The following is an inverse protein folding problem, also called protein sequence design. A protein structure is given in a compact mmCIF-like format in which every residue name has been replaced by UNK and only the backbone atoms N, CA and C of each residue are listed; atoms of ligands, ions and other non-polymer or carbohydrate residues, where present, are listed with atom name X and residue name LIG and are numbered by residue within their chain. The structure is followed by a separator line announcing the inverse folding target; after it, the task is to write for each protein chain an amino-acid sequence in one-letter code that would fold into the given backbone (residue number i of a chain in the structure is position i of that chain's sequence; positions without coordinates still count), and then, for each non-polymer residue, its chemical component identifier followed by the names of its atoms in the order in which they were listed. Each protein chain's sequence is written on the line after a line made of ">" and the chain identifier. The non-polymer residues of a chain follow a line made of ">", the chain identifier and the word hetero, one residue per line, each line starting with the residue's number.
data_IF_004194223138
#
_entry.id   IF_004194223138
#
_cell.length_a   1.000
_cell.length_b   1.000
_cell.length_c   1.000
_cell.angle_alpha   90.00
_cell.angle_beta   90.00
_cell.angle_gamma   90.00
#
_symmetry.space_group_name_H-M   'P 1'
#
loop_
_entity.id
_entity.type
_entity.pdbx_description
1 polymer ?
#
# COMPACT_ATOMS: atom_id res chain seq x y z
N UNK A 1 -12.30 8.59 -2.14
CA UNK A 1 -11.30 8.33 -1.49
C UNK A 1 -10.91 7.16 -1.93
N UNK A 2 -12.02 6.19 -2.42
CA UNK A 2 -11.29 4.78 -2.44
C UNK A 2 -10.43 4.77 -3.73
N UNK A 3 -10.96 5.65 -4.53
CA UNK A 3 -10.50 5.62 -5.73
C UNK A 3 -8.85 6.19 -5.77
N UNK A 4 -8.52 7.02 -4.56
CA UNK A 4 -7.38 7.51 -4.45
C UNK A 4 -6.54 6.56 -3.60
N UNK A 5 -7.00 5.86 -2.90
CA UNK A 5 -6.37 4.26 -2.12
C UNK A 5 -5.93 3.46 -3.14
N UNK A 6 -7.12 2.94 -4.41
CA UNK A 6 -6.94 2.13 -5.40
C UNK A 6 -5.58 2.71 -6.14
N UNK A 7 -5.46 4.04 -6.60
CA UNK A 7 -4.48 4.72 -7.01
C UNK A 7 -3.30 4.58 -6.29
N UNK A 8 -3.10 4.81 -5.17
CA UNK A 8 -1.96 4.73 -4.05
C UNK A 8 -1.55 3.58 -4.42
N UNK A 9 -2.08 2.06 -3.94
CA UNK A 9 -1.93 0.52 -4.27
C UNK A 9 -1.19 0.18 -5.18
N UNK A 10 -1.69 0.94 -6.62
CA UNK A 10 -1.26 0.40 -7.76
C UNK A 10 0.07 1.32 -7.80
N UNK A 11 0.47 2.30 -7.56
CA UNK A 11 2.40 3.32 -7.74
C UNK A 11 2.73 2.30 -6.36
N UNK A 12 2.40 1.93 -5.12
CA UNK A 12 2.92 1.44 -4.02
C UNK A 12 3.07 -0.24 -5.15
N UNK A 13 2.53 -1.11 -5.32
CA UNK A 13 2.93 -2.03 -6.08
C UNK A 13 3.72 -2.40 -7.05
N UNK A 14 4.07 -1.06 -8.53
CA UNK A 14 5.31 -1.16 -8.59
C UNK A 14 6.80 -0.84 -7.69
N UNK A 15 6.35 0.30 -7.26
CA UNK A 15 7.52 0.90 -5.80
C UNK A 15 8.07 -0.33 -5.49
N UNK A 16 7.21 -1.01 -4.57
CA UNK A 16 7.98 -2.61 -4.10
C UNK A 16 8.12 -3.10 -5.05
N UNK A 17 7.97 -3.64 -6.29
CA UNK A 17 8.54 -4.45 -7.12
C UNK A 17 9.84 -3.89 -7.43
N UNK A 18 10.15 -2.39 -7.75
CA UNK A 18 11.76 -2.06 -8.27
C UNK A 18 12.10 -2.40 -6.64
N UNK A 19 11.79 -2.19 -5.70
CA UNK A 19 12.56 -2.46 -4.28
C UNK A 19 13.03 -3.50 -4.79
N UNK A 20 12.31 -4.75 -4.82
CA UNK A 20 12.72 -5.72 -5.36
C UNK A 20 13.45 -6.53 -5.75
N UNK A 21 13.58 -5.16 -7.02
CA UNK A 21 14.94 -5.95 -8.01
C UNK A 21 15.94 -5.05 -7.54
N UNK A 22 15.98 -4.37 -6.97
CA UNK A 22 16.84 -2.98 -6.87
C UNK A 22 17.48 -3.23 -5.64
N UNK A 23 17.15 -4.05 -4.60
CA UNK A 23 17.85 -3.78 -3.40
C UNK A 23 19.03 -4.17 -3.26
N UNK A 24 20.06 -3.58 -2.33
CA UNK A 24 21.42 -3.84 -2.04
C UNK A 24 21.44 -3.72 -0.64
N UNK A 25 22.75 -4.78 0.28
CA UNK A 25 22.92 -4.57 1.29
C UNK A 25 23.22 -5.71 1.87
N UNK A 26 23.53 -6.21 3.04
CA UNK A 26 23.58 -7.27 4.04
C UNK A 26 22.58 -7.68 3.94
N UNK A 27 21.29 -7.01 3.94
CA UNK A 27 19.80 -7.88 4.03
C UNK A 27 19.01 -8.28 2.94
N UNK A 28 20.12 -7.88 1.89
CA UNK A 28 19.37 -8.54 0.38
C UNK A 28 18.35 -9.58 0.25
N UNK A 29 18.71 -10.72 1.02
CA UNK A 29 18.00 -12.00 0.90
C UNK A 29 16.69 -11.96 1.48
N UNK A 30 16.79 -11.36 3.02
CA UNK A 30 15.64 -11.11 3.82
C UNK A 30 14.35 -10.17 3.07
N UNK A 31 14.96 -9.23 2.58
CA UNK A 31 14.06 -7.75 2.02
C UNK A 31 13.91 -7.92 0.64
N UNK A 32 14.57 -8.74 0.08
CA UNK A 32 13.95 -9.22 -1.33
C UNK A 32 12.94 -10.36 -1.21
N UNK A 33 13.03 -11.21 -0.26
CA UNK A 33 12.33 -12.16 0.20
C UNK A 33 10.45 -11.35 0.27
N UNK A 34 11.02 -10.59 1.34
CA UNK A 34 9.85 -9.24 1.83
C UNK A 34 9.03 -8.92 1.27
N UNK A 35 9.58 -8.23 0.40
CA UNK A 35 9.23 -7.23 -0.60
C UNK A 35 7.84 -8.09 -1.43
N UNK A 36 8.41 -9.20 -2.13
CA UNK A 36 7.65 -10.01 -2.72
C UNK A 36 6.52 -10.41 -2.42
N UNK A 37 6.10 -10.79 -0.89
CA UNK A 37 5.18 -11.00 -0.44
C UNK A 37 4.77 -9.65 -0.18
N UNK A 38 5.03 -8.75 -0.07
CA UNK A 38 4.57 -7.42 0.13
C UNK A 38 3.79 -7.03 -0.83
N UNK A 39 3.92 -6.79 -2.18
CA UNK A 39 4.00 -6.84 -3.59
C UNK A 39 2.12 -7.77 -3.77
N UNK A 40 2.83 -9.13 -3.82
CA UNK A 40 1.53 -10.41 -3.94
C UNK A 40 0.34 -9.50 -2.94
N UNK A 41 0.60 -9.04 -1.64
CA UNK A 41 -0.40 -8.94 -1.19
C UNK A 41 -1.44 -7.50 -1.67
N UNK A 42 -0.24 -6.62 -1.64
CA UNK A 42 -1.22 -5.25 -2.71
C UNK A 42 -1.96 -5.44 -3.74
N UNK A 43 -1.44 -6.91 -4.66
CA UNK A 43 -1.75 -7.34 -5.89
C UNK A 43 -3.36 -7.36 -5.73
N UNK A 44 -3.47 -8.12 -4.23
CA UNK A 44 -4.43 -8.86 -3.72
C UNK A 44 -5.91 -7.42 -3.40
N UNK A 45 -5.20 -6.67 -2.88
CA UNK A 45 -6.06 -5.60 -2.56
C UNK A 45 -6.28 -4.43 -3.38
N UNK A 46 -5.24 -4.60 -4.24
CA UNK A 46 -5.83 -3.71 -6.07
C UNK A 46 -7.45 -4.28 -6.07
N UNK A 47 -7.45 -5.30 -6.11
CA UNK A 47 -8.28 -6.28 -6.75
C UNK A 47 -9.68 -5.71 -6.02
N UNK A 48 -9.40 -6.05 -5.05
CA UNK A 48 -10.84 -6.01 -3.50
C UNK A 48 -11.12 -4.83 -3.56
N UNK A 49 -10.13 -3.95 -3.62
CA UNK A 49 -10.80 -2.10 -3.49
C UNK A 49 -11.56 -1.98 -4.72
N UNK A 50 -10.89 -2.15 -6.14
CA UNK A 50 -11.87 -1.76 -7.12
C UNK A 50 -12.72 -2.61 -7.70
N UNK A 51 -13.25 -3.90 -6.98
CA UNK A 51 -14.55 -4.47 -7.11
C UNK A 51 -14.82 -4.09 -5.63
N UNK A 52 -14.73 -3.70 -4.80
CA UNK A 52 -15.74 -3.42 -3.56
C UNK A 52 -16.12 -1.97 -4.36
N UNK A 53 -15.72 -0.98 -4.98
CA UNK A 53 -15.83 0.23 -5.71
C UNK A 53 -16.97 0.22 -6.29
N UNK A 54 -17.14 -1.48 -7.43
CA UNK A 54 -17.56 -1.81 -8.27
C UNK A 54 -19.20 -1.99 -7.48
N UNK A 55 -19.07 -2.84 -6.62
CA UNK A 55 -20.18 -3.39 -5.32
C UNK A 55 -20.84 -2.43 -4.87
N UNK A 56 -20.66 -0.92 -4.39
CA UNK A 56 -21.15 0.02 -4.02
C UNK A 56 -21.65 0.86 -4.94
N UNK A 57 -21.38 0.50 -6.26
CA UNK A 57 -22.20 1.46 -7.59
C UNK A 57 -21.13 2.44 -8.11
N UNK A 58 -20.13 2.45 -7.52
CA UNK A 58 -19.24 3.50 -8.32
C UNK A 58 -18.23 2.58 -9.70
N UNK A 59 -17.73 3.25 -9.85
CA UNK A 59 -16.40 3.17 -11.05
C UNK A 59 -15.14 3.40 -10.93
N UNK A 60 -14.44 2.14 -10.42
CA UNK A 60 -13.33 2.38 -10.52
C UNK A 60 -12.21 2.93 -11.28
N UNK A 61 -11.16 4.04 -10.87
CA UNK A 61 -10.69 4.06 -12.45
C UNK A 61 -9.39 2.71 -12.50
N UNK A 62 -8.97 3.02 -14.10
CA UNK A 62 -8.50 1.91 -14.39
C UNK A 62 -7.53 1.72 -15.35
N UNK A 63 -7.00 3.29 -14.96
CA UNK A 63 -5.75 3.44 -15.97
C UNK A 63 -4.36 3.90 -15.40
N UNK A 64 -2.88 3.81 -15.43
CA UNK A 64 -2.11 3.91 -15.35
C UNK A 64 -1.31 5.68 -15.19
N UNK A 65 -2.13 6.36 -16.24
CA UNK A 65 -2.18 7.66 -16.01
C UNK A 65 -3.35 8.61 -15.15
N UNK A 66 -3.99 7.84 -14.92
CA UNK A 66 -4.99 8.22 -13.74
C UNK A 66 -4.30 7.92 -12.59
N UNK A 67 -3.98 7.21 -12.26
CA UNK A 67 -3.26 6.67 -10.88
C UNK A 67 -2.20 8.06 -10.29
N UNK A 68 -1.61 7.96 -11.72
CA UNK A 68 0.01 8.73 -11.19
C UNK A 68 -0.97 10.02 -10.98
N UNK A 69 -2.11 10.70 -11.87
CA UNK A 69 -2.35 11.92 -11.71
C UNK A 69 -2.97 12.45 -10.20
N UNK A 70 -3.55 11.16 -9.44
CA UNK A 70 -4.54 11.34 -8.02
C UNK A 70 -3.41 10.74 -7.03
N UNK A 71 -2.20 10.20 -7.28
CA UNK A 71 -1.64 8.92 -6.36
C UNK A 71 -1.51 9.76 -5.34
N UNK A 72 -0.92 10.20 -3.63
CA UNK A 72 -0.32 10.30 -2.73
C UNK A 72 1.18 9.80 -2.76
N UNK A 73 1.35 8.51 -3.37
CA UNK A 73 2.92 8.00 -2.98
C UNK A 73 3.41 8.33 -4.20
N UNK A 74 4.98 8.56 -4.34
CA UNK A 74 6.17 8.57 -5.21
C UNK A 74 6.35 7.86 -5.32
N UNK A 75 6.77 7.72 -6.72
CA UNK A 75 7.20 6.43 -7.49
C UNK A 75 9.01 6.64 -7.04
N UNK A 76 9.45 5.00 -7.00
CA UNK A 76 10.92 4.90 -6.77
C UNK A 76 11.40 5.47 -7.94
N UNK A 77 12.66 5.25 -7.89
CA UNK A 77 13.62 6.23 -8.78
C UNK A 77 14.44 4.64 -9.61
N UNK A 78 14.86 4.42 -10.55
CA UNK A 78 15.26 4.00 -11.26
C UNK A 78 16.96 3.36 -11.12
N UNK A 79 16.84 3.15 -9.99
CA UNK A 79 18.28 2.76 -9.42
C UNK A 79 18.61 1.78 -8.39
N UNK A 80 19.52 1.31 -8.14
CA UNK A 80 19.92 0.42 -6.80
C UNK A 80 19.65 1.50 -5.14
N UNK A 81 19.07 0.97 -4.55
CA UNK A 81 18.84 1.28 -3.23
C UNK A 81 19.00 0.41 -1.78
N UNK A 82 19.80 1.02 -1.10
CA UNK A 82 20.21 0.33 0.31
C UNK A 82 18.88 -0.22 1.01
N UNK A 83 19.08 -1.31 1.52
CA UNK A 83 17.92 -1.97 2.27
C UNK A 83 17.35 -1.38 3.28
N UNK A 84 17.88 -0.67 4.13
CA UNK A 84 17.89 0.32 5.30
C UNK A 84 16.76 1.19 4.72
N UNK A 85 17.42 2.30 3.57
CA UNK A 85 16.48 3.01 2.99
C UNK A 85 15.15 2.80 2.33
N UNK A 86 15.39 1.19 1.88
CA UNK A 86 14.07 0.62 1.44
C UNK A 86 13.03 0.72 2.19
N UNK A 87 13.21 0.15 3.96
CA UNK A 87 12.47 0.06 4.83
C UNK A 87 12.19 1.46 5.35
N UNK A 88 12.68 2.44 5.62
CA UNK A 88 12.87 3.75 5.61
C UNK A 88 11.45 3.85 4.84
N UNK A 89 11.46 4.58 3.72
CA UNK A 89 10.76 4.47 2.72
C UNK A 89 8.92 4.11 2.61
N UNK A 90 9.35 2.92 2.70
CA UNK A 90 7.76 1.74 2.81
C UNK A 90 7.17 2.28 4.11
N UNK A 91 7.66 2.50 5.18
CA UNK A 91 7.27 2.63 6.23
C UNK A 91 6.67 3.77 6.32
N UNK A 92 7.35 4.71 5.83
CA UNK A 92 6.12 6.22 5.22
C UNK A 92 5.19 6.25 4.10
N UNK A 93 4.89 5.41 3.43
CA UNK A 93 4.23 4.48 2.51
C UNK A 93 3.24 4.23 2.82
N UNK A 94 3.92 3.04 3.74
CA UNK A 94 2.86 2.78 4.49
C UNK A 94 1.66 3.00 5.89
N UNK A 95 2.15 4.88 6.45
CA UNK A 95 2.06 5.23 7.11
C UNK A 95 0.72 6.20 6.26
N UNK A 96 1.00 6.77 5.34
CA UNK A 96 0.40 7.38 4.37
C UNK A 96 -1.28 6.53 4.35
N UNK A 97 -0.86 5.06 3.34
CA UNK A 97 -1.89 4.20 3.21
C UNK A 97 -2.69 3.93 4.40
N UNK A 98 -2.04 3.54 5.72
CA UNK A 98 -3.04 3.73 6.99
C UNK A 98 -3.66 4.66 7.42
N UNK A 99 -3.56 5.73 6.90
CA UNK A 99 -4.24 7.28 7.35
C UNK A 99 -5.43 7.37 6.35
N UNK A 100 -5.42 6.69 5.11
CA UNK A 100 -6.35 6.58 4.43
C UNK A 100 -7.11 5.87 4.26
N UNK A 101 -7.04 4.34 4.99
CA UNK A 101 -7.93 3.14 5.23
C UNK A 101 -8.59 3.84 6.69
N UNK A 102 -8.07 4.46 7.48
CA UNK A 102 -9.22 5.08 8.96
C UNK A 102 -9.86 6.78 8.24
N UNK A 103 -9.86 7.32 7.41
CA UNK A 103 -10.41 7.87 6.98
C UNK A 103 -11.69 7.47 5.60
N UNK A 104 -11.45 6.48 5.37
CA UNK A 104 -12.75 5.50 4.27
C UNK A 104 -13.36 5.24 5.51
N UNK A 105 -13.17 4.44 6.42
CA UNK A 105 -13.83 3.93 7.40
C UNK A 105 -14.22 5.27 8.40
N UNK A 106 -13.86 5.70 8.76
CA UNK A 106 -14.57 7.51 9.61
C UNK A 106 -15.94 7.36 8.41
N UNK A 107 -15.95 7.71 7.35
CA UNK A 107 -16.69 8.06 6.10
C UNK A 107 -17.97 6.95 5.96
N UNK A 108 -17.34 5.58 5.58
CA UNK A 108 -17.99 4.51 5.71
C UNK A 108 -18.97 4.48 6.82
N UNK A 109 -18.55 4.51 7.77
CA UNK A 109 -19.08 4.45 9.38
C UNK A 109 -20.50 5.69 9.61
N UNK A 110 -19.92 6.64 9.02
CA UNK A 110 -21.17 7.87 8.87
C UNK A 110 -21.95 7.62 8.14
N UNK A 111 -22.12 6.82 7.26
CA UNK A 111 -23.00 6.71 5.64
C UNK A 111 -23.52 5.22 6.08
N UNK A 112 -22.86 4.59 7.32
CA UNK A 112 -24.09 3.30 7.38
C UNK A 112 -23.65 1.99 6.30
N UNK A 113 -21.85 2.41 5.59
CA UNK A 113 -21.66 1.46 4.46
C UNK A 113 -21.21 0.90 5.39
N UNK A 114 -21.49 -0.43 6.70
CA UNK A 114 -20.45 -1.21 7.36
C UNK A 114 -19.87 -2.40 6.13
N UNK A 115 -19.77 -2.44 5.45
CA UNK A 115 -19.52 -3.49 4.33
C UNK A 115 -18.10 -2.83 4.05
N UNK A 116 -17.72 -1.96 3.33
CA UNK A 116 -16.88 -1.58 3.85
C UNK A 116 -15.88 -0.96 4.94
N UNK A 117 -16.46 -0.21 5.76
CA UNK A 117 -16.10 -0.18 7.32
C UNK A 117 -15.34 -1.63 7.52
N UNK A 118 -16.00 -2.99 7.53
CA UNK A 118 -15.55 -4.13 8.11
C UNK A 118 -14.72 -4.12 6.82
N UNK A 119 -14.44 -3.84 5.90
CA UNK A 119 -13.34 -4.23 5.03
C UNK A 119 -11.90 -3.18 5.21
N UNK A 120 -12.13 -2.03 6.15
CA UNK A 120 -10.61 -1.31 6.39
C UNK A 120 -10.02 -1.90 7.21
N UNK A 121 -11.44 -2.52 8.62
CA UNK A 121 -10.74 -3.07 9.47
C UNK A 121 -9.77 -4.04 9.19
N UNK A 122 -10.09 -4.54 8.44
CA UNK A 122 -8.77 -6.21 7.94
C UNK A 122 -7.64 -5.81 7.51
N UNK A 123 -8.14 -4.19 6.34
CA UNK A 123 -6.48 -3.84 5.83
C UNK A 123 -5.92 -2.73 6.79
N UNK A 124 -6.30 -2.10 8.02
CA UNK A 124 -5.85 -1.23 9.06
C UNK A 124 -5.20 -2.08 9.63
N UNK A 125 -5.54 -3.52 10.57
CA UNK A 125 -4.68 -4.16 11.43
C UNK A 125 -3.66 -5.26 10.29
N UNK A 126 -3.48 -5.53 9.15
CA UNK A 126 -2.64 -5.96 8.52
C UNK A 126 -1.29 -4.72 8.43
N UNK A 127 -1.59 -2.84 7.94
CA UNK A 127 -0.77 -2.34 7.96
C UNK A 127 -0.21 -2.42 9.58
N UNK A 128 -0.96 -1.88 10.28
CA UNK A 128 -0.22 -1.81 11.71
C UNK A 128 0.34 -2.59 11.96
N UNK A 129 0.39 -4.21 11.55
CA UNK A 129 1.40 -5.01 12.14
C UNK A 129 2.63 -5.23 11.34
N UNK A 130 2.55 -4.59 9.81
CA UNK A 130 3.50 -4.20 9.05
C UNK A 130 4.54 -2.85 9.57
N UNK A 131 3.77 -2.03 9.52
CA UNK A 131 4.09 -1.18 10.69
C UNK A 131 5.46 -1.22 11.83
N UNK A 132 4.93 -2.07 12.79
CA UNK A 132 5.32 -2.82 13.71
C UNK A 132 6.49 -3.46 13.32
N UNK A 133 6.58 -4.04 12.37
CA UNK A 133 7.84 -4.85 11.94
C UNK A 133 8.71 -4.14 11.41
N UNK A 134 8.39 -3.33 10.91
CA UNK A 134 9.87 -2.50 9.97
C UNK A 134 10.01 -1.32 10.91
N UNK A 135 9.17 -0.97 12.10
CA UNK A 135 9.38 -0.45 13.20
C UNK A 135 10.86 -1.03 14.05
N UNK A 136 10.64 -2.30 14.40
CA UNK A 136 11.82 -3.13 14.67
C UNK A 136 12.43 -3.24 14.09
N UNK A 137 12.51 -3.60 12.91
CA UNK A 137 13.74 -3.63 11.76
C UNK A 137 14.75 -2.57 11.95
N UNK A 138 14.37 -1.12 11.83
CA UNK A 138 15.16 0.19 12.26
C UNK A 138 15.30 0.30 13.06
N UNK A 139 15.23 -0.49 14.53
CA UNK A 139 15.91 -0.44 15.90
C UNK A 139 17.33 -1.00 16.00
N UNK A 140 18.48 -1.14 15.14
CA UNK A 140 19.23 -1.83 14.47
C UNK A 140 20.33 -0.68 15.14
#
# INVERSE_FOLDING_TARGET
>A
KMNVLLADLNVLYRKVQNYHWNVDGRNFFTIHAKLEEYYNEINEQIDEIAERILSIKARPYATMKKYLEITNIKEAKDEDIIDLDIVKNLKADFETILGELKDIKREADKEEDFGTSAMMDELIIGYETKLWMLGAFLKQ
#
